data_IF_377664939207
#
_entry.id   IF_377664939207
#
_cell.length_a   1.000
_cell.length_b   1.000
_cell.length_c   1.000
_cell.angle_alpha   90.00
_cell.angle_beta   90.00
_cell.angle_gamma   90.00
#
_symmetry.space_group_name_H-M   'P 1'
#
loop_
_entity.id
_entity.type
_entity.pdbx_description
1 polymer ?
#
# COMPACT_ATOMS: atom_id res chain seq x y z
N UNK A 1 5.76 25.11 -11.14
CA UNK A 1 6.90 24.10 -11.69
C UNK A 1 5.55 23.17 -11.96
N UNK A 2 5.79 22.29 -13.42
CA UNK A 2 5.12 21.42 -13.37
C UNK A 2 5.63 20.18 -12.69
N UNK A 3 4.40 19.49 -12.19
CA UNK A 3 4.99 18.27 -11.46
C UNK A 3 5.46 16.79 -11.81
N UNK A 4 6.33 16.23 -11.38
CA UNK A 4 6.42 14.85 -11.87
C UNK A 4 5.13 14.29 -11.82
N UNK A 5 5.18 12.80 -12.07
CA UNK A 5 4.07 11.62 -12.31
C UNK A 5 4.38 11.40 -10.64
N UNK A 6 5.78 10.84 -9.90
CA UNK A 6 5.66 10.62 -8.76
C UNK A 6 5.23 11.88 -7.64
N UNK A 7 5.27 12.91 -7.95
CA UNK A 7 4.54 14.06 -7.07
C UNK A 7 2.89 13.88 -7.48
N UNK A 8 2.45 13.69 -8.37
CA UNK A 8 1.26 13.95 -8.72
C UNK A 8 0.70 12.53 -8.31
N UNK A 9 1.38 11.39 -8.20
CA UNK A 9 0.99 10.19 -7.50
C UNK A 9 1.34 10.50 -5.64
N UNK A 10 1.62 11.58 -5.36
CA UNK A 10 2.13 11.63 -3.70
C UNK A 10 0.60 12.64 -3.69
N UNK A 11 0.59 13.88 -4.42
CA UNK A 11 -0.58 14.13 -4.43
C UNK A 11 -2.07 13.50 -4.15
N UNK A 12 -1.90 12.73 -5.05
CA UNK A 12 -2.99 11.98 -4.71
C UNK A 12 -3.19 11.32 -3.55
N UNK A 13 -2.36 10.69 -3.10
CA UNK A 13 -2.33 9.79 -1.94
C UNK A 13 -2.82 10.92 -0.64
N UNK A 14 -2.41 11.90 -0.68
CA UNK A 14 -2.57 13.06 0.05
C UNK A 14 -4.20 13.36 0.51
N UNK A 15 -4.90 13.15 -1.20
CA UNK A 15 -6.04 13.97 -1.45
C UNK A 15 -7.32 12.89 -1.02
N UNK A 16 -6.61 11.42 -0.81
CA UNK A 16 -7.37 10.24 -0.34
C UNK A 16 -7.34 10.03 1.13
N UNK A 17 -6.34 10.81 1.54
CA UNK A 17 -5.85 11.07 3.09
C UNK A 17 -6.66 11.80 3.88
N UNK A 18 -7.15 12.67 3.24
CA UNK A 18 -7.95 14.39 3.78
C UNK A 18 -9.34 14.02 3.17
N UNK A 19 -9.86 13.52 1.93
CA UNK A 19 -11.12 13.18 1.87
C UNK A 19 -11.74 12.09 1.56
N UNK A 20 -10.81 11.18 1.47
CA UNK A 20 -11.13 9.64 1.33
C UNK A 20 -11.56 9.29 -0.30
N UNK A 21 -12.00 10.08 -1.24
CA UNK A 21 -11.95 10.88 -2.88
C UNK A 21 -11.18 10.96 -3.40
N UNK A 22 -11.61 10.79 -4.78
CA UNK A 22 -10.06 11.28 -5.43
C UNK A 22 -10.73 12.66 -5.72
N UNK A 23 -9.89 13.45 -6.17
CA UNK A 23 -9.99 14.86 -6.34
C UNK A 23 -11.11 15.04 -7.87
N UNK A 24 -11.85 14.36 -8.55
CA UNK A 24 -12.93 15.10 -9.01
C UNK A 24 -13.94 14.50 -8.22
N UNK A 25 -14.25 13.44 -7.40
CA UNK A 25 -15.49 12.93 -6.19
C UNK A 25 -15.60 14.06 -5.45
N UNK A 26 -14.20 14.86 -5.29
CA UNK A 26 -14.06 16.13 -3.90
C UNK A 26 -14.75 17.25 -4.67
N UNK A 27 -14.74 17.17 -6.09
CA UNK A 27 -15.36 18.70 -6.61
C UNK A 27 -14.34 19.89 -7.03
N UNK A 28 -12.81 19.27 -6.57
CA UNK A 28 -11.79 20.16 -7.04
C UNK A 28 -11.24 20.39 -8.66
N UNK A 29 -11.08 21.41 -8.68
CA UNK A 29 -10.63 21.40 -9.94
C UNK A 29 -9.31 20.68 -10.37
N UNK A 30 -8.52 21.55 -9.26
CA UNK A 30 -7.01 20.96 -9.08
C UNK A 30 -6.20 20.69 -7.64
N UNK A 31 -5.49 20.37 -7.49
CA UNK A 31 -4.75 19.67 -6.19
C UNK A 31 -4.40 21.79 -5.33
N UNK A 32 -4.24 23.16 -6.16
CA UNK A 32 -4.21 23.78 -5.88
C UNK A 32 -5.78 24.75 -4.79
N UNK A 33 -6.51 23.97 -5.23
CA UNK A 33 -8.33 24.22 -4.62
C UNK A 33 -8.11 23.35 -3.26
N UNK A 34 -7.62 22.25 -3.70
CA UNK A 34 -7.54 21.04 -2.17
C UNK A 34 -6.87 21.96 -1.22
N UNK A 35 -5.85 22.35 -1.71
CA UNK A 35 -4.50 23.23 -0.27
C UNK A 35 -5.03 24.37 0.14
N UNK A 36 -5.86 25.33 -0.63
CA UNK A 36 -6.55 26.29 -0.52
C UNK A 36 -7.59 25.86 0.71
N UNK A 37 -8.61 25.14 0.71
CA UNK A 37 -9.46 24.33 1.09
C UNK A 37 -8.75 24.49 2.68
N UNK A 38 -8.03 23.42 2.89
CA UNK A 38 -7.65 23.31 3.89
C UNK A 38 -7.07 24.54 4.93
N UNK A 39 -6.21 24.86 3.81
CA UNK A 39 -5.14 26.49 4.20
C UNK A 39 -6.82 27.62 5.12
N UNK A 40 -7.70 27.37 4.01
CA UNK A 40 -9.18 27.66 4.56
C UNK A 40 -9.68 28.34 6.34
N UNK A 41 -9.56 26.46 6.82
CA UNK A 41 -9.72 26.41 7.62
C UNK A 41 -8.52 26.32 8.49
N UNK A 42 -8.31 27.80 9.04
CA UNK A 42 -6.94 28.15 9.68
C UNK A 42 -6.54 27.12 11.16
N UNK A 43 -7.43 26.91 11.83
CA UNK A 43 -7.21 25.94 13.14
C UNK A 43 -6.67 24.48 12.22
N UNK A 44 -7.45 23.93 11.72
CA UNK A 44 -7.38 22.45 11.05
C UNK A 44 -5.56 22.52 10.22
N UNK A 45 -5.20 23.64 9.48
CA UNK A 45 -4.03 23.82 8.78
C UNK A 45 -2.82 23.96 9.57
N UNK A 46 -3.29 24.57 10.73
CA UNK A 46 -2.25 24.53 11.80
C UNK A 46 -2.38 23.30 12.95
N UNK A 47 -2.90 22.38 13.57
CA UNK A 47 -2.84 21.42 14.13
C UNK A 47 -2.28 20.63 12.73
N UNK A 48 -2.91 20.22 11.79
CA UNK A 48 -2.51 19.97 10.64
C UNK A 48 -0.37 19.67 10.68
N UNK A 49 -0.16 20.70 10.25
CA UNK A 49 1.21 21.22 10.48
C UNK A 49 1.90 21.06 12.04
N UNK A 50 1.03 21.41 13.47
CA UNK A 50 1.93 20.74 14.21
C UNK A 50 1.90 19.18 14.35
N UNK A 51 1.10 18.26 13.92
CA UNK A 51 0.90 16.88 13.98
C UNK A 51 2.22 16.50 12.64
N UNK A 52 2.59 17.02 11.78
CA UNK A 52 3.52 16.55 10.37
C UNK A 52 4.75 16.87 11.22
N UNK A 53 4.96 18.56 11.37
CA UNK A 53 6.12 18.52 12.16
C UNK A 53 6.62 17.70 13.70
N UNK A 54 5.90 17.22 14.23
CA UNK A 54 5.94 16.45 15.17
C UNK A 54 6.17 15.26 15.07
N UNK A 55 5.75 14.67 14.15
CA UNK A 55 5.94 13.13 13.49
C UNK A 55 7.08 13.15 12.75
N UNK A 56 7.54 14.23 11.86
CA UNK A 56 9.06 14.76 11.09
C UNK A 56 10.39 14.67 12.22
N UNK A 57 9.86 15.40 13.13
CA UNK A 57 11.03 15.67 14.39
C UNK A 57 11.05 13.83 15.30
N UNK A 58 10.49 13.18 15.22
CA UNK A 58 10.07 11.59 15.72
C UNK A 58 11.03 10.60 14.89
N UNK A 59 11.16 10.66 13.77
CA UNK A 59 11.21 10.10 12.20
C UNK A 59 12.16 9.35 12.19
N UNK A 60 12.56 8.22 13.00
CA UNK A 60 14.03 7.40 12.85
C UNK A 60 13.65 6.80 11.75
N UNK A 61 12.74 6.55 10.49
CA UNK A 61 12.72 5.91 10.25
C UNK A 61 14.08 5.48 8.75
N UNK A 62 14.68 4.57 8.30
CA UNK A 62 15.77 4.74 7.26
C UNK A 62 14.67 4.50 6.10
N UNK A 63 14.14 5.09 4.95
CA UNK A 63 13.68 4.41 4.13
C UNK A 63 14.76 4.41 3.48
N UNK A 64 14.14 3.28 2.19
CA UNK A 64 14.49 2.80 0.87
C UNK A 64 13.93 3.03 -0.01
N UNK A 65 14.69 3.64 -1.26
CA UNK A 65 13.93 3.61 -2.60
C UNK A 65 13.62 2.07 -2.77
N UNK A 66 12.88 2.03 -3.43
CA UNK A 66 12.86 0.68 -4.33
C UNK A 66 12.69 0.67 -6.05
N UNK A 67 13.47 -0.05 -6.68
CA UNK A 67 13.23 -0.46 -8.00
C UNK A 67 12.36 -1.48 -8.15
N UNK A 68 11.20 -0.82 -8.19
CA UNK A 68 9.87 -2.14 -8.66
C UNK A 68 10.16 -1.92 -10.54
N UNK A 69 11.12 -1.63 -11.10
CA UNK A 69 10.88 -1.53 -12.89
C UNK A 69 9.82 -0.79 -13.11
N UNK A 70 9.29 -0.18 -12.38
CA UNK A 70 8.13 1.14 -12.81
C UNK A 70 8.10 1.92 -11.88
N UNK A 71 8.04 3.49 -12.10
CA UNK A 71 7.96 4.88 -11.34
C UNK A 71 6.62 4.21 -9.75
N UNK A 72 7.40 4.64 -8.89
CA UNK A 72 6.50 3.73 -7.48
C UNK A 72 6.81 4.99 -6.08
N UNK A 73 5.74 6.13 -5.58
CA UNK A 73 6.03 6.92 -4.46
C UNK A 73 6.16 6.06 -3.65
N UNK A 74 6.18 4.98 -3.31
CA UNK A 74 6.05 4.16 -2.11
C UNK A 74 7.31 3.73 -1.27
N UNK A 75 7.55 3.88 -0.05
CA UNK A 75 9.09 3.23 0.19
C UNK A 75 9.06 2.25 1.31
N UNK A 76 9.80 1.32 1.26
CA UNK A 76 10.56 0.75 1.98
C UNK A 76 9.73 0.81 3.41
N UNK A 77 9.45 0.10 4.40
CA UNK A 77 8.96 0.47 5.98
C UNK A 77 8.33 1.50 6.01
N UNK A 78 7.70 2.63 5.23
CA UNK A 78 7.20 3.23 5.12
C UNK A 78 5.52 2.96 5.76
N UNK A 79 4.72 3.72 5.93
CA UNK A 79 3.50 3.50 6.37
C UNK A 79 2.90 4.14 5.73
N UNK A 80 1.56 3.28 5.04
CA UNK A 80 0.72 3.33 3.80
C UNK A 80 -0.73 2.83 4.38
N UNK A 81 -2.05 3.87 4.11
CA UNK A 81 -3.31 3.45 4.21
C UNK A 81 -3.45 2.03 2.56
N UNK A 82 -4.24 1.51 2.74
CA UNK A 82 -4.68 0.43 1.42
C UNK A 82 -4.74 1.32 0.53
N UNK A 83 -5.76 2.30 0.41
CA UNK A 83 -5.88 3.29 -0.16
C UNK A 83 -4.85 4.12 -0.60
N UNK A 84 -3.89 4.54 0.07
CA UNK A 84 -2.74 5.42 -0.60
C UNK A 84 -2.10 4.32 -1.64
N UNK A 85 -1.58 3.08 -0.89
CA UNK A 85 -0.92 1.91 -2.15
C UNK A 85 -1.66 2.21 -3.11
N UNK A 86 -2.78 2.14 -2.93
CA UNK A 86 -4.01 1.89 -4.82
C UNK A 86 -3.63 2.87 -5.75
N UNK A 87 -3.82 4.20 -5.12
CA UNK A 87 -3.95 4.92 -5.94
C UNK A 87 -2.18 5.53 -6.28
N UNK A 88 -1.43 5.64 -5.53
CA UNK A 88 -0.16 5.71 -5.92
C UNK A 88 0.46 4.57 -7.40
N UNK A 89 -0.34 2.94 -7.27
CA UNK A 89 -0.07 2.71 -8.34
C UNK A 89 -0.87 2.49 -9.29
N UNK A 90 -1.61 4.09 -9.58
CA UNK A 90 -2.58 4.29 -10.58
C UNK A 90 -3.87 3.13 -10.73
N UNK A 91 -4.28 2.30 -9.34
CA UNK A 91 -5.88 2.24 -9.11
C UNK A 91 -6.85 3.31 -9.18
N UNK A 92 -7.68 3.31 -9.78
CA UNK A 92 -8.62 4.01 -9.67
C UNK A 92 -9.60 3.48 -8.89
N UNK A 93 -10.73 4.25 -7.88
CA UNK A 93 -11.71 4.01 -7.25
C UNK A 93 -11.29 2.76 -6.28
N UNK A 94 -10.11 3.30 -5.53
CA UNK A 94 -9.91 1.85 -4.28
C UNK A 94 -10.40 1.59 -3.61
N UNK A 95 -11.50 2.04 -2.77
CA UNK A 95 -12.99 1.88 -2.16
C UNK A 95 -13.31 0.54 -2.51
N UNK A 96 -13.40 0.38 -3.74
CA UNK A 96 -14.16 -0.91 -4.22
C UNK A 96 -13.32 -2.28 -4.15
N UNK A 97 -12.31 -2.17 -3.80
CA UNK A 97 -11.38 -3.67 -3.21
C UNK A 97 -12.29 -4.55 -2.01
N UNK A 98 -12.30 -5.25 -2.48
CA UNK A 98 -13.17 -6.17 -1.65
C UNK A 98 -11.96 -7.56 -0.88
N UNK A 99 -11.54 -7.93 -2.15
CA UNK A 99 -10.11 -9.04 -1.97
C UNK A 99 -8.91 -8.37 -1.57
N UNK A 100 -8.18 -9.87 -0.93
CA UNK A 100 -6.71 -8.77 -0.16
C UNK A 100 -5.96 -9.23 -1.70
N UNK A 101 -5.96 -9.37 -2.79
CA UNK A 101 -5.42 -9.43 -3.81
C UNK A 101 -5.94 -8.53 -4.89
N UNK A 102 -5.16 -7.75 -5.75
CA UNK A 102 -5.26 -7.08 -6.95
C UNK A 102 -4.08 -7.14 -7.86
N UNK A 103 -4.30 -7.83 -8.99
CA UNK A 103 -4.08 -7.21 -10.43
C UNK A 103 -4.04 -5.74 -10.64
N UNK A 104 -2.70 -5.48 -11.53
CA UNK A 104 -2.42 -4.25 -12.04
C UNK A 104 -1.91 -4.38 -13.34
N UNK A 105 -2.87 -4.47 -14.48
CA UNK A 105 -2.15 -4.96 -15.70
C UNK A 105 -1.31 -3.88 -16.59
N UNK A 106 -1.68 -2.67 -15.62
CA UNK A 106 -0.43 -1.40 -16.76
C UNK A 106 1.01 -1.59 -16.07
N UNK A 107 0.62 -2.41 -14.95
CA UNK A 107 2.04 -2.83 -14.07
C UNK A 107 2.78 -4.28 -14.30
N UNK A 108 1.41 -5.00 -14.58
CA UNK A 108 2.27 -6.33 -14.55
C UNK A 108 2.31 -7.19 -13.01
N UNK A 109 1.81 -6.08 -11.77
CA UNK A 109 1.96 -6.17 -10.47
C UNK A 109 0.77 -6.65 -10.19
N UNK A 110 1.09 -7.98 -8.85
CA UNK A 110 0.31 -8.29 -8.05
C UNK A 110 0.12 -7.75 -7.16
N UNK A 111 -0.75 -7.06 -6.44
CA UNK A 111 -0.56 -6.57 -4.49
C UNK A 111 -1.26 -7.33 -3.80
N UNK A 112 -0.30 -7.64 -3.24
CA UNK A 112 -1.44 -8.48 -1.69
C UNK A 112 -1.58 -7.82 -0.40
N UNK A 113 -2.56 -7.66 0.33
CA UNK A 113 -2.76 -7.34 1.40
C UNK A 113 -2.84 -8.25 2.14
N UNK A 114 -2.40 -8.62 3.09
CA UNK A 114 -1.81 -9.72 4.31
C UNK A 114 -2.30 -9.28 5.45
N UNK A 115 -2.67 -10.10 6.18
CA UNK A 115 -3.26 -10.22 7.87
C UNK A 115 -2.37 -11.21 8.67
N UNK A 116 -1.32 -10.93 9.33
CA UNK A 116 -0.78 -12.11 9.69
C UNK A 116 -1.00 -12.58 10.89
N UNK A 117 -1.69 -11.29 11.49
CA UNK A 117 -2.23 -11.57 13.17
C UNK A 117 -3.73 -11.79 13.19
N UNK A 118 -4.42 -13.08 12.75
CA UNK A 118 -5.91 -12.84 12.19
C UNK A 118 -6.40 -13.64 13.52
N UNK A 119 -7.47 -12.72 14.61
CA UNK A 119 -8.19 -12.81 15.62
C UNK A 119 -9.30 -13.75 15.45
N UNK A 120 -9.83 -15.06 16.35
CA UNK A 120 -11.10 -15.33 15.90
C UNK A 120 -12.47 -14.37 16.53
N UNK A 121 -12.22 -12.94 16.64
CA UNK A 121 -13.42 -12.30 17.33
C UNK A 121 -13.35 -11.35 15.69
N UNK A 122 -12.37 -11.14 14.93
CA UNK A 122 -12.83 -10.39 13.65
C UNK A 122 -12.56 -10.83 12.56
N UNK A 123 -12.12 -12.37 12.41
CA UNK A 123 -12.34 -13.10 11.21
C UNK A 123 -13.32 -14.24 10.80
N UNK A 124 -13.75 -14.77 10.24
CA UNK A 124 -14.65 -15.55 10.17
C UNK A 124 -13.53 -17.39 9.86
N UNK A 125 -14.07 -18.70 9.99
CA UNK A 125 -13.15 -19.94 9.89
C UNK A 125 -12.88 -19.67 7.95
N UNK A 126 -13.55 -19.30 7.44
CA UNK A 126 -13.60 -19.02 5.76
C UNK A 126 -12.35 -18.15 5.40
N UNK A 127 -11.58 -17.21 6.22
CA UNK A 127 -11.00 -16.31 6.09
C UNK A 127 -10.33 -16.15 6.62
N UNK A 128 -9.43 -17.57 7.77
CA UNK A 128 -8.29 -17.99 8.55
C UNK A 128 -7.23 -18.24 7.48
N UNK A 129 -6.81 -17.80 6.83
CA UNK A 129 -5.36 -18.28 5.91
C UNK A 129 -4.29 -18.16 6.22
N UNK A 130 -3.82 -19.08 6.44
CA UNK A 130 -2.46 -19.26 7.10
C UNK A 130 -1.22 -18.30 6.49
N UNK A 131 -0.81 -16.92 6.98
CA UNK A 131 0.12 -16.08 6.14
C UNK A 131 1.31 -15.91 7.28
N UNK A 132 2.43 -16.28 6.58
CA UNK A 132 3.11 -15.78 7.36
C UNK A 132 4.37 -15.96 6.97
N UNK A 133 5.98 -15.40 7.94
CA UNK A 133 7.25 -15.07 7.73
C UNK A 133 7.63 -16.66 8.02
N UNK A 134 8.57 -17.34 6.64
CA UNK A 134 9.36 -18.21 6.92
C UNK A 134 10.85 -17.87 7.27
N UNK A 135 10.89 -17.31 7.13
CA UNK A 135 12.32 -16.29 7.40
C UNK A 135 12.48 -14.27 6.76
N UNK A 136 13.80 -13.88 6.91
CA UNK A 136 14.13 -12.60 6.58
C UNK A 136 13.78 -12.67 5.08
N UNK A 137 13.27 -13.11 4.55
CA UNK A 137 13.55 -13.41 3.17
C UNK A 137 12.10 -14.13 2.19
N UNK A 138 11.44 -15.08 3.10
CA UNK A 138 10.93 -16.00 2.51
C UNK A 138 9.73 -15.81 3.10
N UNK A 139 8.34 -15.63 2.60
CA UNK A 139 6.89 -15.31 3.05
C UNK A 139 5.92 -16.88 2.15
N UNK A 140 5.31 -17.24 3.34
CA UNK A 140 4.00 -18.36 3.12
C UNK A 140 2.73 -16.96 2.84
N UNK A 141 2.64 -17.63 2.04
CA UNK A 141 0.97 -17.09 1.27
C UNK A 141 -0.28 -18.44 0.85
N UNK A 142 -1.28 -18.18 1.72
CA UNK A 142 -2.12 -18.96 1.04
C UNK A 142 -3.22 -18.62 0.48
N UNK A 143 -3.70 -19.12 -0.60
CA UNK A 143 -4.59 -18.47 -1.65
C UNK A 143 -6.29 -18.58 -1.21
N UNK A 144 -6.69 -17.34 -1.60
CA UNK A 144 -8.32 -17.38 -1.09
C UNK A 144 -9.35 -18.33 -1.80
N UNK A 145 -10.48 -18.87 -0.78
CA UNK A 145 -11.17 -20.41 -1.43
C UNK A 145 -12.16 -19.75 -2.52
N UNK A 146 -11.88 -21.00 -3.55
CA UNK A 146 -12.12 -20.72 -4.74
C UNK A 146 -11.67 -20.29 -5.80
N UNK A 147 -10.59 -20.68 -6.18
CA UNK A 147 -9.67 -20.29 -7.24
C UNK A 147 -9.73 -21.96 -7.71
N UNK A 148 -10.36 -22.25 -9.10
CA UNK A 148 -10.25 -23.85 -9.42
C UNK A 148 -9.17 -23.97 -9.40
N UNK A 149 -8.66 -25.94 -8.71
CA UNK A 149 -7.60 -26.23 -8.97
C UNK A 149 -6.65 -26.25 -10.01
N UNK A 150 -6.54 -25.55 -11.04
CA UNK A 150 -5.93 -25.60 -12.28
C UNK A 150 -4.63 -24.47 -11.74
N UNK A 151 -4.52 -23.26 -10.29
CA UNK A 151 -3.59 -22.80 -10.21
C UNK A 151 -3.56 -23.36 -8.69
N UNK A 152 -2.52 -23.89 -8.05
CA UNK A 152 -2.38 -24.50 -7.01
C UNK A 152 -2.61 -23.43 -5.90
N UNK A 153 -2.75 -24.49 -4.93
CA UNK A 153 -3.54 -24.08 -3.48
C UNK A 153 -3.11 -22.85 -2.54
N UNK A 154 -1.47 -22.70 -2.99
CA UNK A 154 -0.34 -22.47 -1.89
C UNK A 154 0.70 -21.93 -2.75
N UNK A 155 1.31 -20.74 -2.40
CA UNK A 155 2.52 -20.04 -3.55
C UNK A 155 3.59 -20.13 -2.01
N UNK A 156 4.89 -20.63 -2.38
CA UNK A 156 5.88 -19.43 -1.54
C UNK A 156 6.42 -18.58 -2.07
N UNK A 157 6.77 -17.35 -1.83
CA UNK A 157 7.16 -16.31 -1.75
C UNK A 157 8.37 -15.59 -1.53
N UNK A 158 9.37 -15.79 -2.66
CA UNK A 158 10.98 -15.00 -2.70
C UNK A 158 11.62 -13.69 -2.22
N UNK A 159 12.17 -13.01 -1.67
CA UNK A 159 12.58 -11.87 -1.98
C UNK A 159 14.08 -12.13 -3.03
N UNK A 160 13.90 -11.53 -3.90
CA UNK A 160 15.75 -11.64 -4.92
C UNK A 160 16.66 -11.73 -4.34
N UNK A 161 17.90 -12.35 -4.89
CA UNK A 161 19.26 -11.81 -4.83
C UNK A 161 20.32 -11.59 -5.49
N UNK A 162 20.26 -10.39 -4.57
CA UNK A 162 21.25 -9.17 -5.72
C UNK A 162 21.14 -8.77 -7.08
N UNK A 163 22.13 -7.87 -7.63
CA UNK A 163 22.02 -6.85 -8.95
C UNK A 163 21.75 -7.87 -9.85
N UNK A 164 21.44 -8.76 -10.23
CA UNK A 164 20.90 -9.43 -11.72
C UNK A 164 19.94 -9.52 -12.33
N UNK A 165 20.26 -8.57 -13.77
CA UNK A 165 19.47 -8.75 -14.72
C UNK A 165 17.78 -9.47 -14.53
N UNK A 166 16.77 -9.20 -14.62
CA UNK A 166 15.35 -8.83 -14.80
C UNK A 166 14.95 -9.68 -15.66
N UNK A 167 14.31 -10.81 -15.59
CA UNK A 167 12.97 -11.07 -16.23
C UNK A 167 11.51 -11.87 -15.76
N UNK A 168 10.52 -11.41 -16.10
CA UNK A 168 9.63 -10.48 -16.45
C UNK A 168 9.19 -10.61 -14.89
N UNK A 169 9.39 -9.70 -13.88
CA UNK A 169 9.31 -9.21 -12.65
C UNK A 169 7.58 -9.29 -12.33
N UNK A 170 7.65 -10.46 -11.46
CA UNK A 170 6.40 -10.95 -10.34
C UNK A 170 6.83 -9.62 -9.03
N UNK A 171 6.02 -8.55 -9.31
CA UNK A 171 6.09 -7.60 -7.90
C UNK A 171 4.96 -7.83 -6.74
N UNK A 172 5.34 -9.14 -6.32
CA UNK A 172 4.29 -9.15 -5.18
C UNK A 172 4.64 -7.97 -4.07
N UNK A 173 3.42 -6.95 -4.05
CA UNK A 173 3.67 -6.45 -2.54
C UNK A 173 3.04 -6.70 -1.67
N UNK A 174 3.64 -7.13 -0.09
CA UNK A 174 2.89 -7.59 0.58
C UNK A 174 2.90 -6.87 2.07
N UNK A 175 1.45 -5.95 2.24
CA UNK A 175 1.54 -5.13 3.45
C UNK A 175 0.84 -5.73 4.37
N UNK A 176 1.69 -5.75 5.38
CA UNK A 176 1.23 -6.63 6.89
C UNK A 176 -0.26 -5.33 7.64
N UNK A 177 -1.37 -6.13 7.98
CA UNK A 177 -2.50 -5.36 8.51
C UNK A 177 -1.99 -6.02 10.27
N UNK A 178 -1.53 -5.18 11.03
CA UNK A 178 -1.26 -5.18 12.72
C UNK A 178 -2.90 -4.37 12.98
N UNK A 179 -3.36 -5.24 13.53
CA UNK A 179 -4.49 -5.00 14.59
C UNK A 179 -4.13 -4.48 16.03
N UNK A 180 -3.67 -3.57 16.71
CA UNK A 180 -3.18 -3.47 17.63
C UNK A 180 -4.50 -2.17 18.22
N UNK A 181 -4.98 -2.84 19.33
CA UNK A 181 -6.06 -1.43 20.36
C UNK A 181 -7.14 -0.87 19.09
N UNK A 182 -7.75 -1.56 18.35
CA UNK A 182 -8.82 -1.28 17.94
C UNK A 182 -8.61 -0.13 16.54
N UNK A 183 -7.42 0.48 16.51
CA UNK A 183 -6.54 1.18 15.70
C UNK A 183 -5.99 0.23 14.28
N UNK A 184 -6.53 0.77 12.87
CA UNK A 184 -5.49 0.27 11.93
C UNK A 184 -4.10 0.64 12.33
N UNK A 185 -2.39 0.20 12.50
CA UNK A 185 -1.71 0.49 12.77
C UNK A 185 -1.32 0.08 11.19
N UNK A 186 -0.82 0.96 10.91
CA UNK A 186 0.32 1.20 9.80
C UNK A 186 1.51 0.43 9.59
N UNK A 187 1.73 0.21 8.11
CA UNK A 187 2.15 -0.82 7.18
C UNK A 187 3.04 -0.85 6.71
N UNK A 188 4.11 -1.92 6.71
CA UNK A 188 5.32 -1.74 6.12
C UNK A 188 5.29 -2.37 4.69
N UNK A 189 5.86 -1.84 3.83
CA UNK A 189 5.44 -2.23 2.54
C UNK A 189 7.45 -3.32 2.33
N UNK A 190 7.11 -4.41 1.89
CA UNK A 190 8.34 -5.22 1.71
C UNK A 190 9.17 -5.46 0.35
N UNK A 191 8.32 -4.70 -0.90
CA UNK A 191 9.20 -4.92 -2.06
C UNK A 191 8.77 -5.98 -2.93
N UNK A 192 9.36 -6.29 -3.70
CA UNK A 192 9.36 -6.70 -5.04
C UNK A 192 9.87 -8.55 -4.17
N UNK A 193 8.79 -9.60 -5.06
CA UNK A 193 8.81 -11.01 -4.38
C UNK A 193 8.70 -11.77 -5.23
N UNK A 194 9.27 -13.07 -5.78
CA UNK A 194 8.96 -13.93 -6.76
C UNK A 194 8.68 -15.09 -6.04
N UNK A 195 7.40 -15.70 -6.90
CA UNK A 195 7.14 -16.95 -6.91
C UNK A 195 8.09 -17.98 -7.07
N UNK A 196 8.36 -19.07 -6.40
CA UNK A 196 8.73 -20.29 -6.41
C UNK A 196 7.42 -21.27 -6.99
#
# INVERSE_FOLDING_TARGET
RDLSNSEEKMLNMFQYTAWGKSLQESGFRDYVETFTRIRECGPLFNEMMEIMEYQLSRTDIVDFDIDLGYECPLELHCNYTRDQVLVSLGVKNPENMREGVKFIPELKTDILFVTLNKSDKDYSPTTMYEDYLLSDRLFHWQSQSTTSEKFGNRKEIRQPQGNGKQHPSFCEGIQENCERDGCSIHIPWYGELQIT
#
